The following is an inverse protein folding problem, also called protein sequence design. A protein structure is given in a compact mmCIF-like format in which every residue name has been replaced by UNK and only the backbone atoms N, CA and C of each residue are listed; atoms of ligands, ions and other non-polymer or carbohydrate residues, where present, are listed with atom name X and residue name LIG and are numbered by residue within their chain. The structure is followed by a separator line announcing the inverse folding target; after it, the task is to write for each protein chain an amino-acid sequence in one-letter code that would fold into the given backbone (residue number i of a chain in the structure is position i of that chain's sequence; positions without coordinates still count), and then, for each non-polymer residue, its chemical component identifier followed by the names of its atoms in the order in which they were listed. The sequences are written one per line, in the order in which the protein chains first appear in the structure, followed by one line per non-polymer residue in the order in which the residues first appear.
data_IF_185629724155
#
_entry.id   IF_185629724155
#
_cell.length_a   1.000
_cell.length_b   1.000
_cell.length_c   1.000
_cell.angle_alpha   90.00
_cell.angle_beta   90.00
_cell.angle_gamma   90.00
#
_symmetry.space_group_name_H-M   'P 1'
#
loop_
_entity.id
_entity.type
_entity.pdbx_description
1 polymer ?
#
# COMPACT_ATOMS: atom_id res chain seq x y z
N UNK A 1 15.40 -16.80 19.55
CA UNK A 1 15.51 -16.33 17.59
C UNK A 1 14.46 -16.46 17.21
N UNK A 2 13.40 -17.54 17.35
CA UNK A 2 12.00 -17.43 16.32
C UNK A 2 10.83 -16.34 17.41
N UNK A 3 10.96 -16.38 18.52
CA UNK A 3 9.97 -15.52 19.22
C UNK A 3 9.86 -14.19 19.08
N UNK A 4 11.53 -13.59 18.49
CA UNK A 4 11.74 -12.24 18.38
C UNK A 4 11.23 -11.88 17.35
N UNK A 5 11.55 -12.86 15.98
CA UNK A 5 10.52 -12.31 14.73
C UNK A 5 9.53 -11.98 14.91
N UNK A 6 8.85 -13.58 15.21
CA UNK A 6 7.37 -13.30 15.53
C UNK A 6 6.94 -12.39 16.04
N UNK A 7 7.54 -11.70 17.55
CA UNK A 7 7.09 -10.38 18.15
C UNK A 7 6.79 -8.88 17.29
N UNK A 8 7.70 -9.17 16.14
CA UNK A 8 7.85 -8.12 15.58
C UNK A 8 7.45 -8.29 14.15
N UNK A 9 6.88 -9.29 13.39
CA UNK A 9 5.86 -9.18 12.80
C UNK A 9 4.25 -8.96 13.40
N UNK A 10 4.46 -9.44 14.57
CA UNK A 10 2.84 -9.25 15.02
C UNK A 10 2.84 -7.74 15.59
N UNK A 11 3.43 -6.93 16.27
CA UNK A 11 3.38 -5.44 16.12
C UNK A 11 3.37 -4.72 15.00
N UNK A 12 3.93 -5.10 14.27
CA UNK A 12 3.69 -4.59 12.34
C UNK A 12 2.74 -4.59 12.25
N UNK A 13 1.89 -6.19 12.26
CA UNK A 13 0.59 -6.07 11.69
C UNK A 13 -0.28 -5.60 12.99
N UNK A 14 -0.08 -5.66 14.09
CA UNK A 14 -1.10 -4.67 15.49
C UNK A 14 -1.23 -3.33 14.93
N UNK A 15 0.08 -2.67 14.53
CA UNK A 15 0.42 -1.30 14.23
C UNK A 15 -0.70 -0.67 13.08
N UNK A 16 -0.63 -1.76 11.66
CA UNK A 16 -1.01 -1.46 10.47
C UNK A 16 -2.47 -1.34 10.52
N UNK A 17 -3.09 -2.59 11.66
CA UNK A 17 -5.08 -2.39 11.59
C UNK A 17 -5.32 -1.50 12.86
N UNK A 18 -4.57 -1.29 13.55
CA UNK A 18 -5.11 0.21 14.01
C UNK A 18 -5.26 1.25 13.16
N UNK A 19 -3.98 1.56 12.04
CA UNK A 19 -4.06 2.43 11.24
C UNK A 19 -5.61 2.64 10.00
N UNK A 20 -5.58 0.95 9.99
CA UNK A 20 -6.86 0.81 9.39
C UNK A 20 -8.15 1.30 10.08
N UNK A 21 -8.01 1.50 11.08
CA UNK A 21 -9.39 1.97 12.31
C UNK A 21 -10.42 0.63 12.29
N UNK A 22 -9.89 -0.76 12.19
CA UNK A 22 -10.67 -1.90 12.06
C UNK A 22 -11.07 -2.45 13.05
N UNK A 23 -12.45 -2.61 13.61
CA UNK A 23 -13.29 -2.95 14.69
C UNK A 23 -12.83 -3.86 15.64
N UNK A 24 -12.80 -3.66 16.66
CA UNK A 24 -11.60 -4.49 17.60
C UNK A 24 -12.86 -5.89 18.03
N UNK A 25 -14.01 -5.88 17.70
CA UNK A 25 -15.02 -7.10 17.55
C UNK A 25 -14.78 -8.53 16.02
N UNK A 26 -13.65 -8.08 15.69
CA UNK A 26 -13.29 -8.61 14.80
C UNK A 26 -11.73 -9.19 13.94
N UNK A 27 -11.42 -8.02 15.16
CA UNK A 27 -9.46 -7.90 14.96
C UNK A 27 -8.98 -9.27 15.44
N UNK A 28 -9.76 -9.78 16.40
CA UNK A 28 -8.73 -11.45 16.46
C UNK A 28 -8.85 -12.34 15.47
N UNK A 29 -10.28 -12.69 14.52
CA UNK A 29 -9.99 -13.18 13.38
C UNK A 29 -9.36 -12.82 12.66
N UNK A 30 -9.35 -11.45 12.12
CA UNK A 30 -8.70 -10.98 11.13
C UNK A 30 -6.98 -11.61 11.52
N UNK A 31 -6.24 -11.18 12.46
CA UNK A 31 -4.71 -11.35 12.82
C UNK A 31 -4.88 -12.84 12.49
N UNK A 32 -5.74 -13.95 12.91
CA UNK A 32 -5.59 -15.29 12.69
C UNK A 32 -5.34 -15.59 11.05
N UNK A 33 -6.92 -14.77 10.69
CA UNK A 33 -6.19 -15.22 8.76
C UNK A 33 -5.11 -14.53 8.35
N UNK A 34 -4.66 -13.14 8.43
CA UNK A 34 -3.51 -12.93 8.01
C UNK A 34 -2.21 -13.72 8.65
N UNK A 35 -2.06 -15.00 9.71
CA UNK A 35 -0.87 -15.41 9.88
C UNK A 35 -1.26 -16.95 9.06
N UNK A 36 -2.23 -16.94 9.13
CA UNK A 36 -2.42 -18.07 8.27
C UNK A 36 -2.00 -18.01 6.88
N UNK A 37 -2.64 -16.93 5.90
CA UNK A 37 -1.98 -16.68 4.66
C UNK A 37 -0.68 -16.39 4.73
N UNK A 38 -0.08 -15.71 5.61
CA UNK A 38 1.47 -15.54 5.49
C UNK A 38 2.23 -16.63 5.28
N UNK A 39 1.79 -17.62 6.46
CA UNK A 39 2.29 -18.88 6.60
C UNK A 39 1.78 -19.72 4.98
N UNK A 40 0.88 -19.76 4.37
CA UNK A 40 0.62 -20.39 3.78
C UNK A 40 1.20 -19.82 1.99
N UNK A 41 1.46 -18.30 2.19
CA UNK A 41 2.18 -17.41 1.31
C UNK A 41 3.67 -17.38 1.64
N UNK A 42 4.31 -17.74 2.36
CA UNK A 42 5.65 -17.70 2.54
C UNK A 42 6.97 -17.72 1.63
N UNK A 43 6.78 -18.95 1.19
CA UNK A 43 7.35 -19.18 -0.46
C UNK A 43 7.79 -18.31 -1.44
N UNK A 44 6.38 -16.79 -1.61
CA UNK A 44 6.31 -15.78 -2.34
C UNK A 44 7.11 -14.92 -2.05
N UNK A 45 7.89 -14.93 -0.80
CA UNK A 45 8.88 -13.51 -0.41
C UNK A 45 10.19 -14.38 -1.21
N UNK A 46 10.57 -13.54 -2.33
CA UNK A 46 11.44 -13.69 -2.92
C UNK A 46 12.81 -13.29 -2.08
N UNK A 47 12.56 -11.93 -1.41
CA UNK A 47 13.27 -10.81 -1.13
C UNK A 47 12.96 -10.63 0.54
N UNK A 48 13.75 -11.40 1.44
CA UNK A 48 13.60 -10.91 2.93
C UNK A 48 13.74 -9.49 3.60
N UNK A 49 14.19 -8.96 2.76
CA UNK A 49 14.32 -7.06 3.34
C UNK A 49 12.98 -6.37 3.13
N UNK A 50 11.69 -7.14 2.26
CA UNK A 50 10.75 -7.13 2.27
C UNK A 50 9.40 -7.63 2.73
N UNK A 51 9.89 -8.50 3.77
CA UNK A 51 9.46 -9.30 4.78
C UNK A 51 7.82 -8.57 4.71
N UNK A 52 8.19 -6.94 5.44
CA UNK A 52 7.14 -6.09 6.47
C UNK A 52 6.35 -5.35 5.20
N UNK A 53 6.95 -5.05 4.15
CA UNK A 53 6.08 -4.88 2.95
C UNK A 53 5.01 -5.77 2.33
N UNK A 54 5.23 -7.36 2.39
CA UNK A 54 4.69 -7.69 2.07
C UNK A 54 3.56 -8.45 2.59
N UNK A 55 4.03 -8.63 4.31
CA UNK A 55 3.36 -8.75 5.25
C UNK A 55 1.82 -7.09 5.07
N UNK A 56 2.30 -6.36 4.94
CA UNK A 56 1.04 -5.55 4.32
C UNK A 56 0.06 -5.63 3.81
N UNK A 57 0.71 -6.19 2.70
CA UNK A 57 -0.47 -6.46 1.60
C UNK A 57 -1.13 -7.62 2.19
N UNK A 58 -0.71 -8.93 2.41
CA UNK A 58 -1.03 -9.95 3.21
C UNK A 58 -2.77 -9.32 4.08
N UNK A 59 -2.09 -8.27 4.88
CA UNK A 59 -3.00 -8.01 6.50
C UNK A 59 -4.09 -7.32 5.67
N UNK A 60 -3.54 -6.11 4.25
CA UNK A 60 -5.29 -5.86 3.85
C UNK A 60 -5.57 -6.65 3.31
N UNK A 61 -5.53 -7.02 2.60
CA UNK A 61 -6.29 -7.94 2.01
C UNK A 61 -7.48 -9.31 2.87
N UNK A 62 -6.78 -9.52 3.76
CA UNK A 62 -7.37 -10.12 4.73
C UNK A 62 -8.54 -9.18 5.53
N UNK A 63 -8.11 -7.85 5.74
CA UNK A 63 -9.08 -6.76 6.23
C UNK A 63 -10.31 -6.57 5.15
N UNK A 64 -10.42 -6.52 4.20
CA UNK A 64 -10.95 -6.30 2.75
C UNK A 64 -11.77 -7.86 2.87
N UNK A 65 -11.43 -8.76 2.78
CA UNK A 65 -11.75 -9.82 2.62
C UNK A 65 -13.02 -9.76 3.63
N UNK A 66 -12.64 -9.94 4.63
CA UNK A 66 -13.53 -9.85 6.08
C UNK A 66 -14.23 -8.86 6.20
N UNK A 67 -14.31 -7.62 5.94
CA UNK A 67 -15.43 -6.84 5.11
C UNK A 67 -16.51 -6.74 4.59
N UNK A 68 -16.16 -7.29 3.67
CA UNK A 68 -16.82 -7.69 2.16
C UNK A 68 -17.58 -8.76 2.49
N UNK A 69 -17.14 -10.23 3.14
CA UNK A 69 -18.08 -11.30 3.62
C UNK A 69 -18.89 -11.10 4.38
N UNK A 70 -18.65 -9.61 5.49
CA UNK A 70 -19.82 -9.40 6.42
C UNK A 70 -20.46 -8.53 5.98
N UNK A 71 -20.58 -7.96 4.52
CA UNK A 71 -21.01 -6.73 4.15
C UNK A 71 -21.17 -5.57 4.75
N UNK A 72 -20.24 -5.42 5.34
CA UNK A 72 -19.81 -4.27 6.64
C UNK A 72 -18.89 -2.86 5.33
N UNK A 73 -18.93 -1.68 5.53
CA UNK A 73 -18.68 -0.68 5.16
C UNK A 73 -17.06 -1.13 5.34
N UNK A 74 -15.98 -0.93 4.23
CA UNK A 74 -14.62 -1.29 4.40
C UNK A 74 -14.20 0.34 4.99
N UNK A 75 -13.05 -0.39 5.97
CA UNK A 75 -12.31 0.56 7.26
C UNK A 75 -11.61 1.66 5.95
N UNK A 76 -11.47 2.98 6.38
CA UNK A 76 -10.96 3.86 6.30
C UNK A 76 -9.20 3.89 6.77
N UNK A 77 -8.13 4.52 5.50
CA UNK A 77 -6.84 4.71 6.14
C UNK A 77 -6.71 5.77 7.13
N UNK A 78 -6.43 5.68 7.95
CA UNK A 78 -6.73 6.90 8.68
C UNK A 78 -4.96 7.50 8.40
N UNK A 79 -4.54 8.37 7.39
CA UNK A 79 -3.72 8.47 7.18
C UNK A 79 -2.90 9.91 8.15
N UNK A 80 -3.23 10.32 8.93
CA UNK A 80 -2.30 11.32 10.45
C UNK A 80 -1.88 10.94 11.09
N UNK A 81 -1.70 9.48 11.72
CA UNK A 81 -0.88 9.06 12.52
C UNK A 81 0.38 8.26 12.43
N UNK A 82 1.16 8.62 11.58
CA UNK A 82 2.75 7.74 11.56
C UNK A 82 3.52 8.42 10.13
N UNK A 83 3.87 9.29 10.59
CA UNK A 83 4.79 9.35 9.14
C UNK A 83 6.02 10.58 9.69
N UNK A 84 7.48 10.08 9.67
CA UNK A 84 8.34 11.03 9.82
C UNK A 84 9.02 12.12 9.20
N UNK A 85 8.63 13.51 9.79
CA UNK A 85 8.62 14.79 9.05
C UNK A 85 8.93 14.83 8.04
N UNK A 86 10.11 14.00 7.64
CA UNK A 86 10.72 14.03 6.31
C UNK A 86 9.88 13.55 5.11
N UNK A 87 8.90 12.28 5.54
CA UNK A 87 8.47 11.65 4.69
C UNK A 87 7.14 11.78 4.76
N UNK A 88 6.37 12.60 5.47
CA UNK A 88 4.90 13.37 5.22
C UNK A 88 4.52 13.52 4.11
N UNK A 89 5.56 14.64 3.83
CA UNK A 89 5.24 15.72 2.60
C UNK A 89 5.70 14.97 1.60
N UNK A 90 6.15 14.23 1.44
CA UNK A 90 6.39 13.42 0.00
C UNK A 90 4.92 12.81 -0.10
N UNK A 91 4.90 11.38 1.14
CA UNK A 91 3.03 10.66 1.13
C UNK A 91 2.35 11.55 0.49
N UNK A 92 2.19 13.17 1.07
CA UNK A 92 1.32 13.53 0.64
C UNK A 92 0.80 14.07 -0.45
N UNK A 93 2.49 14.54 -1.10
CA UNK A 93 2.57 14.90 -2.51
C UNK A 93 2.32 13.82 -3.39
N UNK A 94 2.51 12.17 -3.48
CA UNK A 94 2.12 11.23 -3.85
C UNK A 94 0.68 11.15 -3.80
N UNK A 95 0.27 11.04 -2.80
CA UNK A 95 -1.18 10.56 -2.27
C UNK A 95 -2.38 11.74 -3.62
N UNK A 96 -1.87 13.34 -3.43
CA UNK A 96 -2.42 14.58 -4.00
C UNK A 96 -1.93 13.82 -5.71
N UNK A 97 -1.09 13.79 -6.13
CA UNK A 97 -0.54 13.04 -7.46
C UNK A 97 -1.54 12.32 -7.55
N UNK A 98 -1.76 11.05 -7.40
CA UNK A 98 -2.60 9.71 -7.34
C UNK A 98 -3.79 10.69 -7.40
N UNK A 99 -4.79 11.31 -6.78
CA UNK A 99 -5.96 12.26 -6.76
C UNK A 99 -6.04 12.73 -7.68
N UNK A 100 -4.81 13.01 -8.34
CA UNK A 100 -5.36 13.65 -9.79
C UNK A 100 -4.82 12.95 -11.03
N UNK A 101 -5.33 11.99 -11.25
CA UNK A 101 -4.68 11.06 -11.91
C UNK A 101 -6.29 10.87 -12.63
N UNK A 102 -6.44 10.71 -14.19
CA UNK A 102 -7.83 10.33 -14.62
C UNK A 102 -8.34 8.92 -13.94
N UNK A 103 -9.99 9.10 -13.70
CA UNK A 103 -10.53 8.12 -13.08
C UNK A 103 -10.00 6.85 -13.09
N UNK A 104 -9.52 5.92 -14.64
CA UNK A 104 -9.50 4.57 -14.15
C UNK A 104 -8.00 4.23 -14.23
N UNK A 105 -7.24 5.39 -14.12
CA UNK A 105 -5.97 5.18 -13.49
C UNK A 105 -5.59 5.73 -12.33
N UNK A 106 -6.42 6.50 -11.50
CA UNK A 106 -6.66 6.45 -9.87
C UNK A 106 -7.32 5.57 -9.55
N UNK A 107 -8.29 5.15 -9.73
CA UNK A 107 -8.62 3.62 -8.52
C UNK A 107 -8.14 2.71 -8.89
N UNK A 108 -7.04 2.26 -9.48
CA UNK A 108 -6.62 1.22 -9.89
C UNK A 108 -4.81 1.59 -8.97
N UNK A 109 -4.53 2.66 -8.88
CA UNK A 109 -3.33 3.27 -8.40
C UNK A 109 -3.53 3.44 -6.88
N UNK A 110 -4.36 4.00 -6.50
CA UNK A 110 -5.26 4.28 -4.72
C UNK A 110 -4.52 2.69 -4.36
N UNK A 111 -5.84 1.64 -5.23
CA UNK A 111 -5.69 0.12 -4.69
C UNK A 111 -4.21 -0.22 -5.19
N UNK A 112 -3.69 -0.34 -5.81
CA UNK A 112 -2.40 -1.17 -5.41
C UNK A 112 -0.85 -0.30 -4.89
N UNK A 113 -1.09 0.67 -4.72
CA UNK A 113 0.39 1.79 -4.28
C UNK A 113 -0.32 2.37 -2.96
N UNK A 114 -1.73 1.95 -2.57
CA UNK A 114 -1.43 3.04 -1.42
C UNK A 114 -2.34 1.83 -0.57
N UNK A 115 -3.55 1.17 -1.02
CA UNK A 115 -3.75 -0.01 -0.27
C UNK A 115 -3.25 -1.54 -0.66
N UNK A 116 -1.78 -1.34 -1.59
CA UNK A 116 -1.32 -2.51 -1.26
C UNK A 116 -1.74 -4.21 -2.07
N UNK A 117 -2.96 -4.01 -2.61
CA UNK A 117 -3.49 -4.93 -3.47
C UNK A 117 -3.29 -5.68 -4.61
N UNK A 118 -3.15 -6.68 -4.77
CA UNK A 118 -1.72 -7.00 -6.07
C UNK A 118 -2.96 -6.67 -7.18
N UNK A 119 -2.02 -6.11 -8.66
CA UNK A 119 -2.73 -6.25 -9.73
C UNK A 119 -3.38 -7.20 -10.42
N UNK A 120 -3.08 -8.97 -10.22
CA UNK A 120 -4.41 -9.59 -10.12
C UNK A 120 -5.47 -9.84 -9.21
N UNK A 121 -5.20 -9.49 -8.27
CA UNK A 121 -6.06 -9.00 -7.19
C UNK A 121 -7.40 -8.82 -8.00
N UNK A 122 -6.28 -7.00 -8.06
CA UNK A 122 -7.76 -6.02 -8.66
C UNK A 122 -8.20 -6.26 -9.86
N UNK A 123 -7.61 -7.08 -10.97
CA UNK A 123 -8.04 -7.47 -12.23
C UNK A 123 -9.44 -8.45 -11.58
N UNK A 124 -9.19 -9.43 -11.04
CA UNK A 124 -10.40 -10.13 -10.32
C UNK A 124 -11.74 -9.30 -10.05
N UNK A 125 -11.11 -8.43 -9.08
CA UNK A 125 -12.10 -8.01 -8.05
C UNK A 125 -12.85 -7.08 -8.93
N UNK A 126 -11.96 -6.67 -10.27
CA UNK A 126 -12.97 -5.80 -11.10
C UNK A 126 -13.08 -6.02 -12.14
N UNK A 127 -12.88 -7.36 -12.33
CA UNK A 127 -13.49 -8.11 -13.47
C UNK A 127 -12.90 -7.48 -14.73
N UNK A 128 -11.12 -7.25 -14.78
CA UNK A 128 -10.69 -6.46 -16.17
C UNK A 128 -9.46 -7.91 -16.60
N UNK A 129 -9.24 -7.41 -17.44
CA UNK A 129 -8.09 -8.26 -18.06
C UNK A 129 -6.66 -7.49 -17.12
N UNK A 130 -6.00 -8.32 -16.82
CA UNK A 130 -4.78 -8.65 -16.21
C UNK A 130 -4.03 -7.34 -16.98
N UNK A 131 -3.69 -7.75 -18.02
CA UNK A 131 -3.24 -6.55 -19.25
C UNK A 131 -3.70 -5.43 -19.39
N UNK A 132 -5.04 -5.11 -19.06
CA UNK A 132 -5.80 -3.66 -19.14
C UNK A 132 -4.69 -3.31 -17.67
N UNK A 133 -5.32 -3.50 -16.39
CA UNK A 133 -4.77 -3.40 -15.06
C UNK A 133 -2.93 -2.84 -15.12
N UNK A 134 -2.32 -4.09 -15.45
CA UNK A 134 -0.92 -3.44 -15.80
C UNK A 134 -0.96 -2.12 -16.66
N UNK A 135 -1.33 -2.12 -17.71
CA UNK A 135 -1.60 -0.81 -18.67
C UNK A 135 -1.56 0.10 -17.93
N UNK A 136 -2.81 0.51 -16.80
CA UNK A 136 -3.16 1.29 -16.45
C UNK A 136 -2.60 2.00 -15.26
N UNK A 137 -1.98 1.06 -14.46
CA UNK A 137 -0.55 1.20 -13.56
C UNK A 137 0.37 1.84 -14.16
N UNK A 138 0.85 1.09 -15.41
CA UNK A 138 2.03 1.46 -15.93
C UNK A 138 1.87 3.35 -16.37
N UNK A 139 0.73 3.67 -17.00
CA UNK A 139 0.01 5.31 -17.33
C UNK A 139 0.51 5.70 -16.21
N UNK A 140 0.08 5.78 -15.13
CA UNK A 140 -0.79 6.36 -13.49
C UNK A 140 0.61 6.55 -13.17
N UNK A 141 1.90 5.59 -13.19
CA UNK A 141 3.29 5.33 -12.69
C UNK A 141 3.92 7.02 -13.55
N UNK A 142 3.86 6.61 -14.79
CA UNK A 142 4.17 7.41 -15.62
C UNK A 142 4.14 8.75 -15.87
N UNK A 143 2.79 9.42 -15.52
CA UNK A 143 2.03 10.37 -14.97
C UNK A 143 2.42 10.99 -13.98
N UNK A 144 2.74 10.41 -12.84
CA UNK A 144 3.22 10.80 -11.54
C UNK A 144 5.09 11.49 -11.78
N UNK A 145 5.41 10.21 -12.61
CA UNK A 145 7.10 10.51 -12.87
C UNK A 145 7.02 11.77 -13.47
N UNK A 146 6.26 12.13 -14.32
CA UNK A 146 6.19 13.35 -15.29
C UNK A 146 5.84 14.60 -13.90
N UNK A 147 4.64 14.53 -13.54
CA UNK A 147 4.61 15.30 -12.33
C UNK A 147 5.63 15.96 -11.70
N UNK A 148 6.13 15.05 -11.06
CA UNK A 148 6.99 14.66 -9.65
C UNK A 148 8.62 15.58 -10.29
N UNK A 149 8.78 15.32 -11.79
CA UNK A 149 10.13 15.68 -12.45
C UNK A 149 9.55 17.08 -13.21
N UNK A 150 8.97 17.69 -13.21
CA UNK A 150 7.98 18.93 -13.70
C UNK A 150 8.10 19.98 -12.68
N UNK A 151 7.75 19.37 -10.94
CA UNK A 151 6.83 20.32 -9.88
C UNK A 151 7.91 20.22 -8.77
N UNK A 152 8.72 19.37 -8.95
CA UNK A 152 9.38 18.83 -7.79
C UNK A 152 11.23 18.75 -8.17
N UNK A 153 12.12 18.89 -7.18
CA UNK A 153 13.32 19.51 -7.96
C UNK A 153 13.99 17.84 -7.13
N UNK A 154 13.85 17.22 -7.41
CA UNK A 154 13.82 15.54 -7.05
C UNK A 154 15.55 15.62 -7.78
N UNK A 155 16.50 15.39 -7.27
CA UNK A 155 17.69 14.91 -7.71
C UNK A 155 17.97 13.11 -7.44
N UNK A 156 18.20 12.47 -8.32
CA UNK A 156 18.48 11.09 -8.71
C UNK A 156 19.95 11.13 -8.94
N UNK A 157 20.63 9.58 -8.12
CA UNK A 157 21.60 8.95 -8.65
C UNK A 157 21.57 8.78 -9.95
N UNK A 158 22.50 8.12 -10.34
CA UNK A 158 22.96 7.23 -11.44
C UNK A 158 22.08 5.69 -11.64
N UNK A 159 21.59 5.34 -10.47
CA UNK A 159 20.82 4.58 -10.17
C UNK A 159 19.57 4.13 -10.21
N UNK A 160 18.80 5.94 -10.32
CA UNK A 160 17.87 6.02 -10.17
C UNK A 160 16.57 5.88 -8.62
N UNK A 161 18.02 6.31 -7.69
CA UNK A 161 17.38 6.30 -6.32
C UNK A 161 17.35 7.86 -5.99
N UNK A 162 16.61 8.10 -5.25
CA UNK A 162 16.12 9.78 -4.36
C UNK A 162 17.00 10.04 -3.79
N UNK A 163 18.08 10.90 -3.82
CA UNK A 163 19.33 11.70 -3.18
C UNK A 163 18.94 12.68 -2.58
N UNK A 164 17.93 13.62 -3.19
CA UNK A 164 17.86 15.14 -2.35
C UNK A 164 16.30 15.82 -2.95
N UNK A 165 15.61 16.01 -2.22
CA UNK A 165 14.31 16.58 -2.96
C UNK A 165 13.63 18.19 -2.29
N UNK A 166 13.11 18.93 -3.27
CA UNK A 166 13.01 19.93 -2.58
C UNK A 166 11.08 20.26 -3.40
N UNK A 167 10.76 20.06 -2.09
CA UNK A 167 9.02 20.47 -2.51
C UNK A 167 8.44 21.64 -2.96
N UNK A 168 7.72 22.02 -4.17
CA UNK A 168 7.02 22.98 -4.68
C UNK A 168 6.27 23.66 -3.05
N UNK A 169 6.95 24.88 -2.75
CA UNK A 169 6.32 26.13 -1.91
C UNK A 169 4.90 26.10 -2.37
N UNK A 170 3.55 25.75 -1.30
CA UNK A 170 2.56 26.54 -1.60
C UNK A 170 1.42 25.09 -2.09
N UNK A 171 1.55 24.11 -1.24
CA UNK A 171 0.42 23.21 -0.71
C UNK A 171 0.10 22.93 -0.11
#
# INVERSE_FOLDING_TARGET
MTNEIQIALYDHISAYLQKLNVDESILKDIRQDIFLKAHDSIDTLKDHNKIFSWLQVITYNAVIDHYRKTNRATPVIDTENNLNEGNESLIKCISLLIKSLPDEQKHVMEAIEVTGISQVQYAEQYNLPLSTVKSRVQRGRKKIKETVMSSCFIRTDKFGNVTDYNLPKGI
#
